data_IF_545150509704
#
_entry.id   IF_545150509704
#
_cell.length_a   1.000
_cell.length_b   1.000
_cell.length_c   1.000
_cell.angle_alpha   90.00
_cell.angle_beta   90.00
_cell.angle_gamma   90.00
#
_symmetry.space_group_name_H-M   'P 1'
#
loop_
_entity.id
_entity.type
_entity.pdbx_description
1 polymer ?
#
# COMPACT_ATOMS: atom_id res chain seq x y z
N UNK A 1 -4.02 -40.01 9.73
CA UNK A 1 -5.08 -39.84 10.08
C UNK A 1 -5.29 -37.83 9.93
N UNK A 2 -4.32 -37.06 10.66
CA UNK A 2 -4.19 -35.97 10.86
C UNK A 2 -4.56 -35.67 9.40
N UNK A 3 -3.82 -35.85 8.19
CA UNK A 3 -3.33 -35.43 7.24
C UNK A 3 -5.04 -35.55 6.66
N UNK A 4 -5.36 -36.88 6.81
CA UNK A 4 -7.34 -36.90 6.42
C UNK A 4 -8.22 -35.64 6.71
N UNK A 5 -8.22 -35.35 8.20
CA UNK A 5 -8.92 -34.54 8.73
C UNK A 5 -8.63 -33.29 8.04
N UNK A 6 -7.41 -32.71 8.13
CA UNK A 6 -6.75 -31.48 6.63
C UNK A 6 -7.13 -31.49 5.42
N UNK A 7 -6.89 -32.59 4.76
CA UNK A 7 -6.90 -32.19 3.29
C UNK A 7 -8.22 -32.69 2.52
N UNK A 8 -9.40 -32.90 3.35
CA UNK A 8 -10.42 -33.94 2.74
C UNK A 8 -10.28 -35.48 2.02
N UNK A 9 -9.90 -36.09 2.06
CA UNK A 9 -9.77 -36.96 1.28
C UNK A 9 -10.97 -38.00 1.07
N UNK A 10 -11.71 -37.64 0.30
CA UNK A 10 -13.12 -37.93 -0.20
C UNK A 10 -12.94 -39.54 -0.83
N UNK A 11 -11.58 -39.86 -0.75
CA UNK A 11 -11.49 -41.39 -1.38
C UNK A 11 -10.48 -41.91 -0.48
N UNK A 12 -11.15 -42.94 0.33
CA UNK A 12 -10.23 -43.56 1.07
C UNK A 12 -10.59 -44.85 -0.21
N UNK A 13 -9.60 -45.22 -0.59
CA UNK A 13 -9.13 -46.07 -1.40
C UNK A 13 -9.39 -47.73 -1.22
N UNK A 14 -9.40 -47.80 0.52
CA UNK A 14 -9.42 -49.00 1.36
C UNK A 14 -10.77 -48.74 2.10
N UNK A 15 -11.56 -49.97 1.90
CA UNK A 15 -12.73 -50.47 2.93
C UNK A 15 -12.63 -49.87 3.88
N UNK A 16 -11.59 -50.80 4.47
CA UNK A 16 -11.21 -50.80 6.36
C UNK A 16 -11.03 -49.50 6.55
N UNK A 17 -10.76 -47.99 5.91
CA UNK A 17 -10.78 -46.83 6.22
C UNK A 17 -12.08 -46.01 6.72
N UNK A 18 -13.18 -47.19 5.59
CA UNK A 18 -14.37 -46.08 6.33
C UNK A 18 -14.85 -46.15 7.42
N UNK A 19 -14.49 -47.05 8.57
CA UNK A 19 -14.75 -47.04 10.08
C UNK A 19 -14.41 -45.76 10.26
N UNK A 20 -12.98 -44.80 9.91
CA UNK A 20 -13.01 -43.50 10.31
C UNK A 20 -13.19 -42.23 9.78
N UNK A 21 -14.56 -42.24 8.90
CA UNK A 21 -15.32 -41.27 8.69
C UNK A 21 -15.84 -40.87 9.31
N UNK A 22 -16.89 -41.78 10.96
CA UNK A 22 -17.19 -40.78 11.52
C UNK A 22 -16.22 -39.75 12.07
N UNK A 23 -15.31 -40.23 12.41
CA UNK A 23 -13.88 -39.56 13.59
C UNK A 23 -13.63 -38.23 12.50
N UNK A 24 -13.64 -38.31 11.41
CA UNK A 24 -13.02 -37.30 10.21
C UNK A 24 -13.95 -36.70 10.42
N UNK A 25 -15.17 -36.56 10.24
CA UNK A 25 -16.01 -35.77 10.14
C UNK A 25 -16.76 -34.81 11.62
N UNK A 26 -16.54 -36.01 12.79
CA UNK A 26 -16.74 -34.93 13.97
C UNK A 26 -15.83 -34.19 14.32
N UNK A 27 -14.70 -34.18 14.19
CA UNK A 27 -13.14 -33.55 14.17
C UNK A 27 -13.10 -32.38 13.27
N UNK A 28 -14.25 -32.35 12.10
CA UNK A 28 -13.67 -31.54 11.03
C UNK A 28 -13.88 -29.81 11.32
N UNK A 29 -15.21 -29.51 12.19
CA UNK A 29 -15.00 -28.49 12.33
C UNK A 29 -14.36 -28.02 13.37
N UNK A 30 -13.62 -28.55 14.28
CA UNK A 30 -12.74 -28.18 14.86
C UNK A 30 -11.42 -27.80 14.77
N UNK A 31 -11.13 -28.70 13.61
CA UNK A 31 -9.76 -28.55 12.65
C UNK A 31 -9.50 -27.55 11.93
N UNK A 32 -10.96 -27.16 11.14
CA UNK A 32 -10.98 -25.68 10.61
C UNK A 32 -10.78 -24.70 11.12
N UNK A 33 -11.46 -24.25 12.51
CA UNK A 33 -11.76 -23.56 13.53
C UNK A 33 -10.00 -23.11 13.53
N UNK A 34 -9.56 -24.47 14.12
CA UNK A 34 -7.78 -24.50 14.53
C UNK A 34 -7.55 -23.78 13.28
N UNK A 35 -7.49 -24.09 12.24
CA UNK A 35 -6.28 -23.80 10.92
C UNK A 35 -7.07 -21.88 10.51
N UNK A 36 -8.58 -21.96 11.08
CA UNK A 36 -8.83 -20.03 10.64
C UNK A 36 -8.10 -19.73 11.50
N UNK A 37 -8.10 -20.16 12.96
CA UNK A 37 -7.86 -19.36 14.12
C UNK A 37 -5.98 -19.24 13.86
N UNK A 38 -5.28 -20.09 13.51
CA UNK A 38 -3.81 -19.93 13.25
C UNK A 38 -3.69 -18.63 11.92
N UNK A 39 -5.07 -18.21 11.17
CA UNK A 39 -4.32 -17.23 10.23
C UNK A 39 -5.08 -15.74 10.72
N UNK A 40 -5.71 -15.65 11.69
CA UNK A 40 -5.87 -14.46 12.48
C UNK A 40 -4.71 -14.03 13.66
N UNK A 41 -3.71 -13.42 12.60
CA UNK A 41 -1.89 -13.31 13.29
C UNK A 41 -2.48 -11.36 13.23
N UNK A 42 -2.39 -11.56 14.27
CA UNK A 42 -2.33 -9.65 14.16
C UNK A 42 -1.42 -8.93 13.13
N UNK A 43 -1.02 -7.59 12.85
CA UNK A 43 -0.50 -6.63 11.95
C UNK A 43 1.33 -6.95 11.75
N UNK A 44 1.87 -7.43 10.94
CA UNK A 44 2.98 -7.71 10.77
C UNK A 44 3.47 -6.27 11.61
N UNK A 45 3.06 -5.33 11.27
CA UNK A 45 3.99 -3.74 11.63
C UNK A 45 3.35 -3.69 13.07
N UNK A 46 3.14 -4.11 13.29
CA UNK A 46 2.49 -3.57 15.40
C UNK A 46 3.29 -4.66 15.91
N UNK A 47 3.78 -5.94 15.59
CA UNK A 47 5.14 -6.87 15.99
C UNK A 47 6.18 -6.27 15.97
N UNK A 48 6.17 -5.96 14.38
CA UNK A 48 7.69 -5.54 13.70
C UNK A 48 8.10 -4.31 14.66
N UNK A 49 7.13 -3.25 14.86
CA UNK A 49 7.82 -2.03 15.40
C UNK A 49 8.40 -2.38 16.94
N UNK A 50 7.70 -2.93 17.75
CA UNK A 50 8.43 -3.63 18.94
C UNK A 50 9.69 -4.25 18.90
N UNK A 51 9.71 -5.15 17.76
CA UNK A 51 10.94 -5.99 17.33
C UNK A 51 12.36 -5.11 16.72
N UNK A 52 11.65 -3.98 16.34
CA UNK A 52 12.13 -2.67 15.67
C UNK A 52 13.01 -2.37 17.04
N UNK A 53 12.57 -1.54 17.44
CA UNK A 53 12.73 -1.50 18.98
C UNK A 53 13.86 -1.70 19.60
N UNK A 54 13.87 -3.30 19.67
CA UNK A 54 14.69 -3.92 20.42
C UNK A 54 15.74 -4.36 19.53
N UNK A 55 15.82 -4.36 18.26
CA UNK A 55 16.96 -4.50 17.01
C UNK A 55 17.50 -3.32 17.58
N UNK A 56 17.38 -2.32 17.30
CA UNK A 56 18.16 -0.96 17.51
C UNK A 56 19.25 -0.81 18.59
N UNK A 57 18.02 -1.47 19.80
CA UNK A 57 19.07 -1.59 21.20
C UNK A 57 20.03 -2.83 21.11
N UNK A 58 20.11 -3.58 19.74
CA UNK A 58 20.98 -4.59 19.75
C UNK A 58 22.13 -3.86 19.20
N UNK A 59 23.20 -3.52 19.83
CA UNK A 59 24.52 -2.72 19.50
C UNK A 59 25.48 -3.33 18.61
N UNK A 60 25.44 -4.47 18.32
CA UNK A 60 26.07 -5.41 17.11
C UNK A 60 25.09 -6.39 16.30
N UNK A 61 24.97 -6.15 14.86
CA UNK A 61 24.05 -6.68 14.28
C UNK A 61 25.97 -7.46 13.41
N UNK A 62 26.32 -8.63 14.27
CA UNK A 62 26.95 -9.73 13.28
C UNK A 62 26.86 -10.72 12.42
N UNK A 63 26.97 -11.03 11.30
CA UNK A 63 26.85 -11.88 10.32
C UNK A 63 27.81 -12.78 11.04
N UNK A 64 27.55 -14.38 11.08
CA UNK A 64 28.37 -15.43 10.76
C UNK A 64 28.19 -16.42 9.11
N UNK A 65 28.98 -15.90 8.50
CA UNK A 65 28.53 -16.63 6.91
C UNK A 65 30.64 -16.97 6.16
N UNK A 66 29.89 -17.75 5.08
CA UNK A 66 31.32 -18.71 4.98
C UNK A 66 32.16 -17.79 3.91
N UNK A 67 33.22 -17.50 3.58
CA UNK A 67 33.37 -17.00 2.17
C UNK A 67 32.37 -17.06 0.31
N UNK A 68 32.58 -18.36 0.53
CA UNK A 68 31.75 -19.39 -0.57
C UNK A 68 29.93 -18.62 -0.45
N UNK A 69 29.30 -18.44 0.60
CA UNK A 69 28.08 -17.52 0.82
C UNK A 69 28.01 -16.27 0.76
N UNK A 70 29.05 -15.70 0.65
CA UNK A 70 29.13 -14.20 0.87
C UNK A 70 29.25 -14.20 -0.81
N UNK A 71 30.61 -14.74 -1.74
CA UNK A 71 31.18 -14.63 -3.46
C UNK A 71 29.55 -15.04 -3.98
N UNK A 72 28.87 -15.77 -3.32
CA UNK A 72 27.58 -16.24 -4.07
C UNK A 72 26.68 -15.47 -4.01
N UNK A 73 26.51 -15.05 -2.72
CA UNK A 73 25.11 -13.81 -2.92
C UNK A 73 25.66 -12.75 -3.19
N UNK A 74 26.92 -12.23 -3.53
CA UNK A 74 27.47 -10.82 -4.57
C UNK A 74 27.06 -11.06 -5.71
N UNK A 75 27.38 -12.79 -6.08
CA UNK A 75 26.88 -13.04 -7.71
C UNK A 75 25.73 -12.67 -7.94
N UNK A 76 24.68 -13.38 -6.94
CA UNK A 76 23.33 -13.44 -7.38
C UNK A 76 23.07 -11.71 -7.63
N UNK A 77 23.60 -10.85 -6.73
CA UNK A 77 23.41 -9.75 -6.78
C UNK A 77 24.00 -8.63 -7.94
N UNK A 78 24.53 -9.17 -7.90
CA UNK A 78 25.49 -8.75 -9.28
C UNK A 78 24.44 -8.70 -10.54
N UNK A 79 24.17 -10.36 -10.47
CA UNK A 79 23.13 -10.64 -11.56
C UNK A 79 21.86 -9.95 -11.92
N UNK A 80 21.56 -9.76 -10.45
CA UNK A 80 19.76 -9.21 -10.84
C UNK A 80 20.01 -7.90 -10.49
N UNK A 81 21.05 -7.32 -10.22
CA UNK A 81 20.99 -5.63 -9.71
C UNK A 81 20.01 -4.92 -10.79
N UNK A 82 19.57 -5.03 -11.99
CA UNK A 82 18.72 -3.83 -12.28
C UNK A 82 17.34 -4.36 -12.16
N UNK A 83 17.32 -5.91 -11.68
CA UNK A 83 15.31 -5.79 -10.95
C UNK A 83 15.27 -5.28 -9.57
N UNK A 84 16.54 -5.97 -8.51
CA UNK A 84 16.28 -5.56 -7.50
C UNK A 84 16.49 -3.68 -7.23
N UNK A 85 17.57 -2.98 -8.26
CA UNK A 85 17.81 -1.76 -7.74
C UNK A 85 18.08 -1.09 -9.52
N UNK A 86 16.59 -0.66 -9.76
CA UNK A 86 16.74 0.12 -11.13
C UNK A 86 16.92 1.22 -11.12
N UNK A 87 16.57 1.67 -10.25
CA UNK A 87 17.40 3.63 -10.18
C UNK A 87 19.01 3.66 -9.54
N UNK A 88 19.89 4.41 -10.56
CA UNK A 88 21.17 4.44 -9.94
C UNK A 88 21.65 5.13 -8.42
N UNK A 89 20.33 5.97 -8.10
CA UNK A 89 20.52 6.05 -6.70
C UNK A 89 20.31 5.34 -5.75
N UNK A 90 20.30 4.27 -6.27
CA UNK A 90 19.31 3.05 -5.13
C UNK A 90 20.82 2.73 -4.19
N UNK A 91 20.60 2.50 -2.87
CA UNK A 91 21.72 2.21 -2.01
C UNK A 91 23.05 0.95 -2.56
N UNK A 92 21.82 -0.04 -2.46
CA UNK A 92 22.40 -1.72 -3.26
C UNK A 92 23.03 -1.27 -4.55
N UNK A 93 22.93 -0.39 -5.13
CA UNK A 93 23.49 -0.16 -6.69
C UNK A 93 24.79 0.60 -6.48
N UNK A 94 24.88 1.43 -5.46
CA UNK A 94 26.18 2.38 -5.22
C UNK A 94 27.33 1.16 -4.61
N UNK A 95 26.42 0.41 -3.34
CA UNK A 95 27.59 -0.63 -2.86
C UNK A 95 28.16 -1.86 -3.79
N UNK A 96 27.26 -2.02 -4.82
CA UNK A 96 27.88 -3.02 -5.96
C UNK A 96 28.85 -3.00 -7.23
N UNK A 97 28.33 -1.43 -7.10
CA UNK A 97 30.00 -0.29 -8.22
C UNK A 97 30.59 -0.37 -7.61
N UNK A 98 30.86 -0.46 -5.90
CA UNK A 98 31.99 0.09 -5.49
C UNK A 98 32.74 -1.42 -5.23
N UNK A 99 32.03 -2.15 -5.04
CA UNK A 99 32.49 -3.84 -4.43
C UNK A 99 33.37 -4.50 -5.87
N UNK A 100 33.05 -3.93 -7.32
CA UNK A 100 33.35 -4.60 -8.55
C UNK A 100 32.71 -5.98 -8.86
N UNK A 101 33.70 -6.33 -9.79
CA UNK A 101 33.01 -8.15 -9.83
C UNK A 101 33.56 -8.93 -8.48
N UNK A 102 32.24 -9.99 -8.73
CA UNK A 102 32.34 -10.77 -7.84
C UNK A 102 33.43 -12.28 -7.46
N UNK A 103 34.21 -12.32 -7.01
CA UNK A 103 35.24 -13.17 -6.79
C UNK A 103 34.43 -14.53 -6.99
N UNK A 104 35.55 -15.48 -7.68
CA UNK A 104 34.69 -17.12 -7.87
C UNK A 104 35.01 -17.35 -6.42
N UNK A 105 34.09 -18.89 -6.12
CA UNK A 105 34.21 -19.46 -5.05
C UNK A 105 35.81 -20.18 -5.13
N UNK A 106 36.19 -20.38 -3.44
CA UNK A 106 36.86 -21.36 -2.89
C UNK A 106 37.30 -22.92 -2.92
N UNK A 107 38.40 -23.51 -3.42
CA UNK A 107 37.76 -24.71 -2.46
C UNK A 107 37.81 -24.89 -0.69
N UNK A 108 36.99 -25.72 -0.69
CA UNK A 108 36.50 -26.14 0.54
C UNK A 108 37.31 -25.71 1.73
N UNK A 109 38.98 -26.40 0.96
CA UNK A 109 39.79 -26.20 2.57
C UNK A 109 40.11 -24.66 2.82
N UNK A 110 39.68 -23.75 1.89
CA UNK A 110 39.96 -22.63 2.14
C UNK A 110 38.62 -21.84 2.70
N UNK A 111 37.62 -22.26 2.38
CA UNK A 111 35.99 -21.89 2.84
C UNK A 111 36.04 -21.73 4.13
N UNK A 112 36.50 -20.73 5.28
CA UNK A 112 36.46 -20.30 6.13
C UNK A 112 34.99 -19.31 6.71
N UNK A 113 34.46 -19.96 7.85
CA UNK A 113 33.63 -18.98 8.60
C UNK A 113 34.14 -17.86 8.85
N UNK A 114 33.42 -16.84 8.55
CA UNK A 114 34.03 -14.95 9.44
C UNK A 114 32.74 -14.67 9.95
N UNK A 115 32.88 -13.57 10.66
CA UNK A 115 32.28 -13.07 11.59
C UNK A 115 32.25 -11.24 10.65
N UNK A 116 31.03 -11.07 9.82
CA UNK A 116 30.76 -9.49 9.46
C UNK A 116 30.01 -9.11 10.05
N UNK A 117 30.67 -7.90 10.77
CA UNK A 117 30.27 -6.98 11.64
C UNK A 117 29.15 -6.04 10.84
N UNK A 118 27.64 -5.67 10.60
CA UNK A 118 26.82 -5.09 9.41
C UNK A 118 26.77 -3.68 10.16
N UNK A 119 27.09 -3.02 9.36
CA UNK A 119 26.21 -1.56 9.37
C UNK A 119 26.15 -0.95 8.30
N UNK A 120 24.82 -0.04 8.03
CA UNK A 120 24.79 1.23 7.45
C UNK A 120 25.22 2.17 7.19
N UNK A 121 25.57 2.16 5.55
CA UNK A 121 26.67 3.53 5.13
C UNK A 121 25.07 4.90 5.40
N UNK A 122 24.45 4.61 5.08
CA UNK A 122 23.11 5.25 4.47
C UNK A 122 22.30 6.10 5.83
N UNK A 123 22.02 4.96 6.76
CA UNK A 123 21.81 5.40 7.89
C UNK A 123 22.70 6.17 8.43
N UNK A 124 22.27 7.24 8.70
CA UNK A 124 22.72 8.32 9.74
C UNK A 124 22.47 7.75 11.17
N UNK A 125 23.04 7.24 11.82
CA UNK A 125 22.99 6.86 12.38
C UNK A 125 22.30 7.85 13.91
N UNK A 126 21.26 7.48 14.65
CA UNK A 126 21.07 8.47 15.70
C UNK A 126 22.34 8.75 16.71
N UNK A 127 23.58 7.55 16.09
CA UNK A 127 24.72 7.98 17.19
C UNK A 127 25.74 9.21 16.49
N UNK A 128 25.54 9.78 15.73
CA UNK A 128 26.45 10.60 15.63
C UNK A 128 26.93 11.74 16.79
N UNK A 129 25.75 11.89 17.63
CA UNK A 129 25.97 11.98 18.94
C UNK A 129 26.02 10.63 20.23
N UNK A 130 26.14 9.41 20.17
CA UNK A 130 26.54 8.39 20.72
C UNK A 130 26.82 7.21 20.49
N UNK A 131 27.43 6.86 19.06
CA UNK A 131 28.68 6.22 18.60
C UNK A 131 30.23 6.35 18.97
N UNK A 132 29.91 8.23 18.27
CA UNK A 132 31.46 8.70 18.82
C UNK A 132 31.93 8.36 20.46
N UNK A 133 30.67 8.57 21.39
CA UNK A 133 31.04 8.50 22.84
C UNK A 133 31.24 6.85 23.01
N UNK A 134 30.53 5.79 21.95
CA UNK A 134 30.68 4.18 22.65
C UNK A 134 31.76 3.71 22.27
N UNK A 135 32.16 3.79 20.89
CA UNK A 135 33.25 2.70 20.99
C UNK A 135 34.91 3.45 21.39
N UNK A 136 34.56 4.47 21.84
CA UNK A 136 36.05 4.98 22.52
C UNK A 136 36.33 5.46 23.99
N UNK A 137 35.44 5.00 24.51
CA UNK A 137 35.78 5.12 26.14
C UNK A 137 34.47 3.48 26.45
N UNK A 138 35.32 3.01 27.64
CA UNK A 138 35.20 2.22 28.16
C UNK A 138 33.75 2.50 29.28
N UNK A 139 32.27 2.13 28.75
CA UNK A 139 31.26 2.27 29.25
C UNK A 139 30.57 1.28 30.02
N UNK A 140 31.22 1.77 31.43
CA UNK A 140 30.78 0.94 32.92
C UNK A 140 29.18 1.05 32.82
N UNK A 141 28.76 -0.29 33.77
CA UNK A 141 27.53 0.16 34.84
C UNK A 141 26.83 1.57 35.03
N UNK A 142 28.03 2.32 35.07
CA UNK A 142 28.11 3.53 36.39
C UNK A 142 27.31 4.37 35.05
N UNK A 143 28.29 4.30 33.60
CA UNK A 143 27.65 5.60 32.85
C UNK A 143 26.28 4.69 32.36
N UNK A 144 25.22 3.69 32.35
CA UNK A 144 24.39 3.40 32.05
C UNK A 144 23.49 4.18 33.05
N UNK A 145 23.30 4.18 34.20
CA UNK A 145 23.01 4.35 35.31
C UNK A 145 22.72 6.26 35.38
N UNK A 146 23.86 6.65 35.00
CA UNK A 146 24.00 8.25 34.85
C UNK A 146 22.74 8.80 33.94
N UNK A 147 23.17 7.72 32.55
CA UNK A 147 22.22 8.28 31.44
C UNK A 147 20.82 7.92 31.95
N UNK A 148 20.46 6.87 32.59
CA UNK A 148 19.20 6.41 33.19
C UNK A 148 18.41 7.63 34.31
N UNK A 149 19.45 7.94 35.06
CA UNK A 149 18.98 9.21 36.46
C UNK A 149 18.95 10.29 35.27
N UNK A 150 19.34 11.04 34.43
CA UNK A 150 19.82 11.83 33.62
C UNK A 150 17.65 12.03 32.96
N UNK A 151 17.65 10.62 32.16
CA UNK A 151 16.59 10.67 31.59
C UNK A 151 15.31 10.88 32.52
N UNK A 152 15.32 10.03 33.64
CA UNK A 152 14.43 10.22 34.54
C UNK A 152 13.98 11.37 34.98
N UNK A 153 15.04 11.94 35.66
CA UNK A 153 15.50 13.81 35.69
C UNK A 153 14.78 14.74 34.64
N UNK A 154 14.70 13.93 33.83
CA UNK A 154 14.21 15.74 32.46
C UNK A 154 12.62 14.53 32.70
N UNK A 155 12.20 13.88 32.64
CA UNK A 155 11.09 13.23 32.49
C UNK A 155 10.01 13.85 33.94
N UNK A 156 10.37 13.88 34.81
CA UNK A 156 10.02 14.21 36.43
C UNK A 156 9.98 15.98 36.54
N UNK A 157 11.15 16.70 35.68
CA UNK A 157 10.91 17.92 35.65
C UNK A 157 9.71 19.03 34.47
N UNK A 158 9.35 17.48 33.56
CA UNK A 158 8.58 17.76 32.71
C UNK A 158 7.16 17.60 33.45
N UNK A 159 6.91 16.87 34.13
CA UNK A 159 5.87 16.03 34.48
C UNK A 159 5.15 16.90 35.88
N UNK A 160 6.35 17.80 36.38
CA UNK A 160 5.78 18.69 37.90
C UNK A 160 5.94 19.59 37.28
N UNK A 161 4.68 20.57 37.49
CA UNK A 161 4.96 22.21 37.32
C UNK A 161 4.92 22.89 37.83
N UNK A 162 5.78 24.16 37.14
CA UNK A 162 6.78 25.02 38.32
C UNK A 162 8.32 24.44 38.92
N UNK A 163 8.83 23.61 38.34
CA UNK A 163 10.17 22.82 38.66
C UNK A 163 10.95 23.41 37.50
N UNK A 164 10.70 23.53 35.84
CA UNK A 164 11.26 23.85 35.14
C UNK A 164 11.79 24.94 35.06
N UNK A 165 11.01 26.13 35.69
CA UNK A 165 11.39 27.38 35.69
C UNK A 165 12.32 28.30 36.70
N UNK A 166 12.23 27.40 37.65
CA UNK A 166 13.69 27.19 38.90
C UNK A 166 15.20 26.97 38.30
N UNK A 167 15.81 27.92 38.58
CA UNK A 167 17.18 28.08 38.52
C UNK A 167 18.12 28.65 39.60
N UNK A 168 18.93 27.74 40.26
CA UNK A 168 19.75 26.33 39.67
C UNK A 168 18.54 25.33 39.76
N UNK A 169 18.22 24.46 39.11
CA UNK A 169 17.89 23.22 39.18
C UNK A 169 18.43 22.10 40.55
N UNK A 170 17.62 21.74 41.95
CA UNK A 170 17.67 20.93 42.75
C UNK A 170 17.66 19.92 42.43
N UNK A 171 18.34 18.61 41.75
CA UNK A 171 18.30 17.34 41.55
C UNK A 171 17.35 16.38 43.04
N UNK A 172 18.07 16.85 43.44
CA UNK A 172 18.07 15.95 45.03
C UNK A 172 16.62 16.24 45.26
N UNK A 173 16.11 17.92 45.52
CA UNK A 173 14.57 18.22 46.11
C UNK A 173 13.68 18.02 45.29
N UNK A 174 13.94 17.75 43.26
CA UNK A 174 13.24 17.65 42.22
C UNK A 174 12.50 16.11 42.77
N UNK A 175 13.48 14.85 43.17
CA UNK A 175 13.42 13.80 43.26
C UNK A 175 12.29 13.83 44.90
N UNK A 176 12.46 14.20 45.93
CA UNK A 176 11.83 14.52 46.57
C UNK A 176 10.49 14.76 46.57
N UNK A 177 10.28 16.24 45.98
CA UNK A 177 9.04 16.56 45.51
C UNK A 177 8.14 15.65 44.36
N UNK A 178 9.04 14.61 43.96
CA UNK A 178 8.37 13.65 43.10
C UNK A 178 7.95 12.71 44.10
N UNK A 179 8.75 12.28 45.03
CA UNK A 179 8.13 11.29 45.81
C UNK A 179 7.60 11.41 46.73
N UNK A 180 6.87 13.05 46.69
CA UNK A 180 5.23 13.32 47.73
C UNK A 180 4.57 13.96 46.98
N UNK A 181 4.16 13.21 45.32
CA UNK A 181 3.35 13.73 44.64
C UNK A 181 2.38 12.68 45.12
N UNK A 182 0.95 13.01 44.32
CA UNK A 182 -0.08 12.36 44.42
C UNK A 182 0.08 10.76 43.08
N UNK A 183 0.63 11.44 42.31
CA UNK A 183 0.92 10.10 41.26
C UNK A 183 2.15 9.10 41.38
N UNK A 184 1.42 8.01 41.68
CA UNK A 184 2.24 7.27 42.19
C UNK A 184 3.28 6.27 40.96
N UNK A 185 3.02 7.23 39.67
CA UNK A 185 4.46 6.82 38.75
C UNK A 185 5.57 7.72 39.01
N UNK A 186 5.10 9.24 38.89
CA UNK A 186 6.06 10.13 39.47
C UNK A 186 6.74 9.62 40.82
N UNK A 187 5.88 9.07 41.99
CA UNK A 187 6.77 8.88 43.40
C UNK A 187 7.80 7.57 42.89
N UNK A 188 7.18 6.42 42.07
CA UNK A 188 8.45 5.32 42.00
C UNK A 188 9.85 6.12 41.36
N UNK A 189 9.51 7.07 40.03
CA UNK A 189 10.12 7.71 39.50
C UNK A 189 10.97 8.35 40.56
N UNK A 190 10.55 9.23 41.19
CA UNK A 190 11.17 10.17 42.14
C UNK A 190 12.16 9.31 43.54
N UNK A 191 11.96 8.08 43.38
CA UNK A 191 12.30 7.30 44.48
C UNK A 191 13.89 6.95 44.00
N UNK A 192 13.30 6.24 43.07
CA UNK A 192 14.65 5.34 41.65
C UNK A 192 15.50 6.32 41.49
N UNK A 193 15.59 7.64 41.69
CA UNK A 193 15.73 8.64 40.31
C UNK A 193 16.74 9.14 42.16
N UNK A 194 16.03 9.08 43.28
CA UNK A 194 16.91 9.11 44.61
C UNK A 194 17.97 8.22 44.83
N UNK A 195 17.58 6.81 44.70
CA UNK A 195 18.40 5.99 45.03
C UNK A 195 19.65 5.84 44.04
N UNK A 196 19.51 6.22 43.02
CA UNK A 196 20.83 6.07 41.50
C UNK A 196 21.62 7.45 41.93
N UNK A 197 20.91 8.23 42.21
CA UNK A 197 21.63 9.63 42.02
C UNK A 197 22.59 9.71 44.04
N UNK A 198 22.27 9.20 44.46
CA UNK A 198 23.24 8.13 45.49
C UNK A 198 24.45 7.26 45.41
N UNK A 199 23.44 6.11 44.91
CA UNK A 199 24.27 5.43 43.98
C UNK A 199 25.89 5.78 43.20
N UNK A 200 25.31 6.87 42.44
CA UNK A 200 26.12 7.62 41.29
C UNK A 200 26.97 8.12 41.81
N UNK A 201 27.01 8.87 43.13
CA UNK A 201 27.86 9.63 44.24
C UNK A 201 28.41 8.65 44.90
N UNK A 202 28.00 7.65 45.54
CA UNK A 202 29.19 6.81 46.06
C UNK A 202 29.91 6.23 45.29
N UNK A 203 29.98 6.11 43.59
CA UNK A 203 30.85 5.82 42.89
C UNK A 203 31.54 6.69 42.70
N UNK A 204 31.53 7.84 42.64
CA UNK A 204 32.51 9.59 42.65
C UNK A 204 32.09 9.42 40.99
N UNK A 205 31.24 9.22 40.14
CA UNK A 205 30.63 9.58 38.94
C UNK A 205 30.21 10.56 39.07
N UNK A 206 29.76 11.12 40.08
CA UNK A 206 29.15 12.65 40.28
C UNK A 206 29.38 12.98 41.18
N UNK A 207 29.68 14.44 41.47
CA UNK A 207 29.95 15.13 41.99
C UNK A 207 28.58 15.96 43.76
N UNK A 208 29.20 15.96 44.47
CA UNK A 208 28.48 16.01 46.04
C UNK A 208 26.80 16.99 45.84
N UNK A 209 27.02 18.07 44.58
CA UNK A 209 26.69 19.07 44.41
C UNK A 209 25.43 18.53 43.29
N UNK A 210 26.10 17.54 42.19
CA UNK A 210 25.36 16.96 40.98
C UNK A 210 25.48 18.29 39.99
N UNK A 211 26.62 19.00 40.16
CA UNK A 211 26.44 20.57 39.23
C UNK A 211 26.46 19.74 37.57
N UNK A 212 27.33 19.22 37.18
CA UNK A 212 27.18 18.79 35.64
C UNK A 212 26.32 18.14 35.17
N UNK A 213 25.79 17.32 36.04
CA UNK A 213 24.31 16.68 36.09
C UNK A 213 23.04 17.56 35.68
N UNK A 214 23.04 18.34 36.37
CA UNK A 214 22.32 19.99 36.66
C UNK A 214 22.25 20.18 35.00
N UNK A 215 23.54 20.90 34.45
CA UNK A 215 23.81 21.25 33.66
C UNK A 215 23.47 20.89 32.36
N UNK A 216 23.90 19.55 32.63
CA UNK A 216 23.50 18.36 30.89
C UNK A 216 21.76 18.45 31.28
N UNK A 217 20.92 18.07 32.33
CA UNK A 217 19.69 18.11 32.19
C UNK A 217 19.17 19.93 32.09
N UNK A 218 19.71 20.40 32.04
CA UNK A 218 19.36 22.09 31.91
C UNK A 218 19.29 21.96 29.91
N UNK A 219 20.74 21.67 29.43
CA UNK A 219 20.85 21.97 27.99
C UNK A 219 19.70 20.79 27.45
N UNK A 220 19.49 19.38 27.63
CA UNK A 220 18.51 18.45 27.53
C UNK A 220 16.89 18.95 27.14
N UNK A 221 16.67 19.57 28.43
CA UNK A 221 15.83 19.93 28.83
C UNK A 221 15.62 21.67 27.57
N UNK A 222 16.53 22.04 27.22
CA UNK A 222 16.25 23.29 26.30
C UNK A 222 16.36 22.61 24.63
N UNK A 223 16.92 21.37 24.35
CA UNK A 223 16.94 20.84 23.46
C UNK A 223 15.17 20.56 23.04
N UNK A 224 14.66 19.79 23.84
CA UNK A 224 13.34 19.41 23.63
C UNK A 224 12.24 20.47 24.06
N UNK A 225 12.63 21.38 24.18
CA UNK A 225 11.56 22.94 23.95
C UNK A 225 11.43 23.41 22.52
N UNK A 226 13.14 23.07 21.70
CA UNK A 226 13.50 23.75 20.33
C UNK A 226 12.38 22.62 19.35
N UNK A 227 12.42 21.57 19.80
CA UNK A 227 12.43 20.29 18.50
C UNK A 227 10.35 20.52 19.08
N UNK A 228 9.76 21.00 19.97
CA UNK A 228 8.56 20.92 19.77
C UNK A 228 8.00 22.40 18.54
N UNK A 229 8.65 23.32 18.93
CA UNK A 229 8.36 24.71 18.05
C UNK A 229 8.57 24.73 16.22
N UNK A 230 9.77 23.38 16.30
CA UNK A 230 9.95 22.50 14.71
C UNK A 230 9.00 21.82 13.74
N UNK A 231 8.45 20.66 15.10
CA UNK A 231 7.38 19.87 14.97
C UNK A 231 6.10 20.48 14.60
N UNK A 232 5.84 21.54 15.29
CA UNK A 232 4.73 22.27 15.10
C UNK A 232 4.83 23.09 13.54
N UNK A 233 5.81 24.24 13.82
CA UNK A 233 6.30 24.25 12.27
C UNK A 233 5.71 24.05 10.73
N UNK A 234 6.55 22.30 11.18
CA UNK A 234 6.82 21.40 10.10
C UNK A 234 4.98 21.06 9.87
N UNK A 235 3.92 20.74 10.91
CA UNK A 235 2.66 20.24 11.02
C UNK A 235 2.14 21.63 10.09
N UNK A 236 2.58 22.76 10.21
CA UNK A 236 1.69 23.61 9.80
C UNK A 236 1.91 23.99 8.02
N UNK A 237 3.21 23.90 7.64
CA UNK A 237 3.81 23.35 6.42
C UNK A 237 3.08 22.27 5.86
N UNK A 238 2.45 21.20 6.48
CA UNK A 238 1.96 20.09 5.78
C UNK A 238 0.84 20.14 5.64
N UNK A 239 -0.03 21.08 6.79
CA UNK A 239 -1.41 21.46 6.57
C UNK A 239 -1.42 22.64 5.03
N UNK A 240 -0.63 23.46 5.00
CA UNK A 240 -0.39 24.07 3.91
C UNK A 240 -0.45 23.61 2.47
N UNK A 241 0.14 22.14 2.60
CA UNK A 241 0.54 21.46 1.66
C UNK A 241 -0.70 20.45 1.35
N UNK A 242 -1.65 19.65 2.30
CA UNK A 242 -2.39 19.32 2.00
C UNK A 242 -3.48 20.14 1.31
N UNK A 243 -3.84 21.32 1.99
CA UNK A 243 -4.52 22.48 0.91
C UNK A 243 -4.60 22.98 -0.11
N UNK A 244 -3.11 22.87 -0.70
CA UNK A 244 -2.91 22.69 -2.34
C UNK A 244 -2.94 21.89 -2.77
N UNK A 245 -2.56 20.47 -2.39
CA UNK A 245 -3.25 18.95 -3.24
C UNK A 245 -4.66 19.04 -3.09
N UNK A 246 -5.47 19.75 -2.34
CA UNK A 246 -7.10 19.62 -2.15
C UNK A 246 -7.79 20.15 -3.00
N UNK A 247 -7.30 21.46 -3.08
CA UNK A 247 -7.75 22.46 -4.19
C UNK A 247 -7.22 22.26 -5.80
N UNK A 248 -6.25 21.43 -5.99
CA UNK A 248 -5.80 21.04 -6.93
C UNK A 248 -6.50 19.92 -7.86
N UNK A 249 -6.99 18.82 -6.57
CA UNK A 249 -8.11 17.87 -6.79
C UNK A 249 -8.91 18.44 -7.28
N UNK A 250 -9.62 19.21 -6.50
CA UNK A 250 -10.81 20.04 -7.07
C UNK A 250 -10.99 20.68 -8.17
N UNK A 251 -9.69 21.36 -9.13
CA UNK A 251 -9.58 21.79 -9.97
C UNK A 251 -9.56 20.74 -11.30
N UNK A 252 -8.73 19.66 -11.56
CA UNK A 252 -8.59 18.32 -11.44
C UNK A 252 -10.92 17.96 -11.99
N UNK A 253 -11.15 17.72 -11.26
CA UNK A 253 -12.29 17.36 -11.26
C UNK A 253 -13.37 17.99 -11.58
N UNK A 254 -13.42 19.72 -11.85
CA UNK A 254 -14.39 20.30 -12.49
C UNK A 254 -13.74 20.14 -13.75
N UNK A 255 -12.87 20.20 -13.99
CA UNK A 255 -11.93 20.31 -15.50
C UNK A 255 -12.43 18.68 -16.52
N UNK A 256 -12.75 17.53 -15.28
CA UNK A 256 -13.05 16.65 -16.29
C UNK A 256 -14.43 16.78 -16.37
N UNK A 257 -15.31 16.96 -15.78
CA UNK A 257 -16.76 17.35 -15.34
C UNK A 257 -16.70 18.42 -16.79
N UNK A 258 -16.18 19.50 -17.03
CA UNK A 258 -16.19 20.28 -17.97
C UNK A 258 -15.69 19.42 -19.75
N UNK A 259 -15.10 18.34 -19.66
CA UNK A 259 -14.44 17.17 -20.27
C UNK A 259 -15.92 16.46 -20.99
N UNK A 260 -16.37 15.92 -20.03
CA UNK A 260 -17.81 15.07 -20.43
C UNK A 260 -18.72 15.70 -20.39
N UNK A 261 -19.22 17.28 -19.93
CA UNK A 261 -20.14 17.97 -20.57
C UNK A 261 -19.68 18.49 -22.80
N UNK A 262 -18.36 18.79 -22.51
CA UNK A 262 -18.16 18.70 -24.14
C UNK A 262 -18.09 17.66 -24.91
N UNK A 263 -17.77 16.33 -24.09
CA UNK A 263 -18.04 15.16 -25.20
C UNK A 263 -19.58 14.51 -25.34
N UNK A 264 -20.02 15.03 -24.58
CA UNK A 264 -21.76 14.83 -24.36
C UNK A 264 -22.79 15.57 -25.75
N UNK A 265 -21.92 17.11 -25.32
CA UNK A 265 -22.38 18.00 -26.24
C UNK A 265 -21.91 17.70 -27.99
N UNK A 266 -20.52 16.92 -28.18
CA UNK A 266 -20.29 16.73 -29.92
C UNK A 266 -20.78 15.24 -29.93
N UNK A 267 -21.08 14.13 -28.92
CA UNK A 267 -22.30 13.01 -29.31
C UNK A 267 -23.68 13.37 -29.60
N UNK A 268 -24.32 14.57 -29.32
CA UNK A 268 -25.51 14.59 -29.77
C UNK A 268 -25.84 15.43 -30.70
N UNK A 269 -24.23 15.89 -31.42
CA UNK A 269 -24.18 17.27 -32.53
C UNK A 269 -24.02 16.10 -33.48
N UNK A 270 -23.02 14.67 -32.89
CA UNK A 270 -22.73 14.23 -33.99
C UNK A 270 -24.00 12.78 -34.07
N UNK A 271 -24.67 12.42 -33.77
CA UNK A 271 -25.70 11.62 -33.54
C UNK A 271 -27.44 11.34 -34.18
N UNK A 272 -27.01 12.77 -35.69
CA UNK A 272 -27.70 13.28 -36.54
C UNK A 272 -29.50 13.36 -36.04
N UNK A 273 -29.56 13.81 -34.87
CA UNK A 273 -30.53 14.67 -34.32
C UNK A 273 -30.60 15.98 -34.74
N UNK A 274 -30.54 16.14 -36.42
CA UNK A 274 -30.93 17.57 -37.27
C UNK A 274 -32.35 17.77 -37.74
N UNK A 275 -32.68 18.14 -35.88
CA UNK A 275 -34.12 19.01 -36.06
C UNK A 275 -33.62 20.20 -36.37
N UNK A 276 -34.21 20.72 -38.00
CA UNK A 276 -33.75 21.88 -38.75
C UNK A 276 -34.88 23.30 -37.99
N UNK A 277 -33.92 24.22 -36.79
CA UNK A 277 -35.36 25.22 -36.87
C UNK A 277 -33.98 26.72 -36.87
N UNK A 278 -33.86 27.80 -37.76
CA UNK A 278 -33.11 28.63 -37.72
C UNK A 278 -33.28 29.62 -36.33
N UNK A 279 -32.03 29.24 -35.51
CA UNK A 279 -31.93 30.19 -34.29
C UNK A 279 -31.72 29.76 -33.37
N UNK A 280 -31.16 29.56 -32.23
CA UNK A 280 -30.67 29.35 -30.82
C UNK A 280 -29.72 28.96 -30.81
N UNK A 281 -28.30 30.07 -30.82
CA UNK A 281 -26.71 30.08 -30.42
C UNK A 281 -26.80 28.98 -28.91
N UNK A 282 -25.38 28.38 -29.04
CA UNK A 282 -24.49 27.78 -27.86
C UNK A 282 -25.26 28.00 -26.56
N UNK A 283 -26.02 26.86 -26.35
CA UNK A 283 -26.69 26.74 -25.12
C UNK A 283 -25.28 26.15 -24.24
N UNK A 284 -24.53 27.69 -23.47
CA UNK A 284 -23.87 27.19 -22.34
C UNK A 284 -24.75 26.61 -21.14
N UNK A 285 -24.90 25.34 -20.35
CA UNK A 285 -25.97 25.29 -19.17
C UNK A 285 -25.21 26.23 -18.32
N UNK A 286 -25.41 27.02 -17.92
CA UNK A 286 -25.01 27.38 -16.51
C UNK A 286 -25.50 26.56 -15.29
N UNK A 287 -24.71 26.24 -14.55
CA UNK A 287 -25.40 25.28 -13.43
C UNK A 287 -26.46 26.53 -12.33
N UNK A 288 -27.66 25.99 -12.25
CA UNK A 288 -28.52 26.68 -11.94
C UNK A 288 -29.87 26.98 -12.55
N UNK A 289 -30.74 26.37 -12.81
CA UNK A 289 -32.10 26.75 -13.67
C UNK A 289 -32.91 25.92 -14.56
N UNK A 290 -33.86 25.58 -13.82
CA UNK A 290 -34.82 25.26 -14.57
C UNK A 290 -34.74 24.01 -14.95
N UNK A 291 -34.79 22.49 -15.05
CA UNK A 291 -35.08 21.74 -15.75
C UNK A 291 -36.43 21.97 -16.96
N UNK A 292 -35.13 22.19 -17.94
CA UNK A 292 -36.15 21.54 -19.55
C UNK A 292 -36.63 20.91 -19.87
N UNK A 293 -37.79 20.36 -19.79
CA UNK A 293 -38.22 19.37 -20.28
C UNK A 293 -37.87 18.16 -21.21
N UNK A 294 -37.19 17.25 -21.20
CA UNK A 294 -36.63 16.06 -21.61
C UNK A 294 -37.43 15.94 -22.81
N UNK A 295 -36.66 16.09 -24.13
CA UNK A 295 -37.56 15.49 -25.31
C UNK A 295 -37.52 14.25 -25.63
N UNK A 296 -38.12 13.70 -25.69
CA UNK A 296 -38.56 12.04 -26.01
C UNK A 296 -36.96 11.53 -26.82
N UNK A 297 -36.53 10.89 -25.89
CA UNK A 297 -34.88 10.30 -26.35
C UNK A 297 -35.61 9.22 -27.36
N UNK A 298 -34.82 9.54 -28.69
CA UNK A 298 -35.03 8.57 -29.55
C UNK A 298 -34.79 7.33 -29.80
N UNK A 299 -34.96 6.14 -29.40
CA UNK A 299 -34.44 4.36 -29.07
C UNK A 299 -34.62 3.99 -30.68
N UNK A 300 -33.30 4.17 -31.11
CA UNK A 300 -33.09 3.44 -32.41
C UNK A 300 -32.87 1.96 -32.26
N UNK A 301 -34.03 1.19 -32.86
CA UNK A 301 -33.66 -0.66 -33.04
C UNK A 301 -34.73 -1.32 -32.55
N UNK A 302 -34.93 -2.45 -32.08
CA UNK A 302 -34.09 -3.35 -32.25
C UNK A 302 -33.37 -3.73 -33.96
N UNK A 303 -32.36 -3.54 -34.21
CA UNK A 303 -31.98 -4.11 -35.47
C UNK A 303 -31.40 -5.77 -35.05
N UNK A 304 -31.80 -6.85 -36.06
CA UNK A 304 -31.48 -8.10 -36.06
C UNK A 304 -30.44 -8.42 -37.17
N UNK A 305 -29.59 -8.76 -36.45
CA UNK A 305 -28.32 -9.77 -37.37
C UNK A 305 -28.51 -11.34 -37.32
N UNK A 306 -27.81 -12.34 -37.98
CA UNK A 306 -28.05 -13.66 -37.80
C UNK A 306 -26.51 -13.69 -37.73
N UNK A 307 -26.60 -14.89 -36.72
CA UNK A 307 -25.16 -15.01 -36.66
C UNK A 307 -24.07 -15.77 -38.21
N UNK A 308 -24.64 -16.56 -38.84
CA UNK A 308 -24.55 -16.41 -40.07
C UNK A 308 -23.88 -14.85 -40.66
N UNK A 309 -24.59 -14.16 -40.90
CA UNK A 309 -24.28 -13.12 -41.28
C UNK A 309 -23.70 -12.14 -40.60
N UNK A 310 -23.12 -12.27 -39.44
CA UNK A 310 -22.01 -11.38 -38.66
C UNK A 310 -20.48 -12.25 -38.90
N UNK A 311 -20.74 -13.41 -38.96
CA UNK A 311 -19.50 -14.13 -39.30
C UNK A 311 -19.18 -14.02 -40.79
N UNK A 312 -20.23 -13.45 -42.30
CA UNK A 312 -19.87 -13.24 -43.24
C UNK A 312 -18.97 -12.41 -43.16
N UNK A 313 -19.94 -11.17 -42.56
CA UNK A 313 -19.27 -9.64 -42.55
C UNK A 313 -18.16 -9.41 -41.90
N UNK A 314 -17.84 -10.90 -40.96
CA UNK A 314 -16.32 -10.34 -40.51
C UNK A 314 -16.39 -10.06 -39.23
N UNK A 315 -17.71 -9.68 -38.20
CA UNK A 315 -17.85 -8.73 -37.55
C UNK A 315 -17.66 -10.11 -36.08
N UNK A 316 -18.13 -11.22 -36.21
CA UNK A 316 -17.40 -12.24 -35.63
C UNK A 316 -16.16 -12.74 -35.97
N UNK A 317 -15.29 -12.45 -35.10
CA UNK A 317 -13.74 -13.11 -35.45
C UNK A 317 -13.91 -14.50 -35.07
N UNK A 318 -14.05 -14.90 -34.38
CA UNK A 318 -13.97 -16.50 -33.26
C UNK A 318 -15.80 -16.50 -32.57
N UNK A 319 -16.06 -18.07 -32.65
CA UNK A 319 -17.31 -18.38 -31.80
C UNK A 319 -17.02 -19.57 -31.15
N UNK A 320 -17.03 -20.01 -29.40
CA UNK A 320 -17.63 -20.99 -29.23
C UNK A 320 -18.96 -21.81 -28.67
N UNK A 321 -20.05 -21.21 -30.09
CA UNK A 321 -21.03 -21.74 -29.96
C UNK A 321 -20.96 -23.14 -30.93
N UNK A 322 -21.38 -24.31 -30.94
CA UNK A 322 -21.29 -25.53 -31.80
C UNK A 322 -21.99 -25.56 -32.69
N UNK A 323 -21.37 -25.67 -33.94
CA UNK A 323 -22.15 -25.23 -35.40
C UNK A 323 -23.43 -25.54 -35.56
N UNK A 324 -24.29 -27.16 -35.09
CA UNK A 324 -25.20 -27.59 -35.07
C UNK A 324 -26.39 -26.21 -34.52
N UNK A 325 -25.47 -25.49 -33.66
CA UNK A 325 -26.53 -24.85 -32.89
C UNK A 325 -26.49 -22.86 -33.71
N UNK A 326 -25.20 -22.14 -34.49
CA UNK A 326 -25.12 -21.15 -34.84
C UNK A 326 -26.64 -20.57 -35.87
N UNK A 327 -27.22 -21.59 -36.92
CA UNK A 327 -28.28 -21.67 -37.38
C UNK A 327 -29.52 -21.12 -36.86
N UNK A 328 -30.00 -21.17 -35.47
CA UNK A 328 -30.44 -20.92 -34.71
C UNK A 328 -30.29 -19.39 -33.60
N UNK A 329 -29.27 -19.16 -33.84
CA UNK A 329 -28.60 -17.60 -33.09
C UNK A 329 -28.43 -16.04 -33.75
N UNK A 330 -29.32 -15.65 -32.86
CA UNK A 330 -28.78 -13.88 -33.78
C UNK A 330 -28.44 -13.29 -32.65
N UNK A 331 -28.27 -11.58 -33.28
CA UNK A 331 -27.97 -10.65 -31.86
C UNK A 331 -29.09 -9.50 -32.47
N UNK A 332 -30.02 -8.82 -31.31
CA UNK A 332 -30.64 -7.62 -31.70
C UNK A 332 -29.84 -6.52 -30.95
N UNK A 333 -29.83 -5.74 -32.01
CA UNK A 333 -29.00 -4.52 -31.18
C UNK A 333 -29.61 -2.99 -31.51
N UNK A 334 -29.65 -2.35 -30.25
CA UNK A 334 -30.51 -1.57 -29.91
C UNK A 334 -29.80 -0.42 -29.24
N UNK A 335 -29.90 1.05 -29.46
CA UNK A 335 -29.35 2.12 -29.25
C UNK A 335 -30.25 3.30 -28.29
N UNK A 336 -30.58 3.07 -27.01
CA UNK A 336 -31.15 3.95 -25.76
C UNK A 336 -30.71 5.17 -26.41
N UNK A 337 -29.14 5.60 -26.08
CA UNK A 337 -28.70 6.93 -26.38
C UNK A 337 -27.57 6.86 -27.76
N UNK A 338 -27.55 7.74 -28.55
CA UNK A 338 -26.42 8.15 -29.26
C UNK A 338 -24.82 7.85 -28.76
N UNK A 339 -24.35 6.47 -29.14
CA UNK A 339 -22.94 6.41 -28.65
C UNK A 339 -23.34 5.21 -27.89
N UNK A 340 -24.22 4.88 -27.47
CA UNK A 340 -24.33 3.64 -26.57
C UNK A 340 -25.19 2.79 -26.89
N UNK A 341 -25.09 0.97 -26.94
CA UNK A 341 -25.67 0.02 -27.57
C UNK A 341 -25.70 -1.10 -27.26
N UNK A 342 -26.67 -1.74 -26.80
CA UNK A 342 -27.12 -2.80 -26.01
C UNK A 342 -27.23 -4.20 -26.98
N UNK A 343 -26.29 -5.21 -27.03
CA UNK A 343 -25.77 -6.22 -27.75
C UNK A 343 -27.16 -6.92 -26.89
N UNK A 344 -28.11 -7.66 -27.73
CA UNK A 344 -28.74 -9.00 -27.01
C UNK A 344 -28.34 -10.38 -27.98
N UNK A 345 -28.36 -11.63 -27.07
CA UNK A 345 -27.90 -12.44 -28.14
C UNK A 345 -29.21 -13.37 -27.45
N UNK A 346 -30.01 -13.89 -28.61
CA UNK A 346 -30.94 -14.44 -28.50
C UNK A 346 -30.76 -15.84 -29.26
N UNK A 347 -31.72 -17.26 -29.14
CA UNK A 347 -31.84 -18.27 -29.48
C UNK A 347 -33.37 -18.64 -29.93
N UNK A 348 -33.40 -19.50 -31.41
CA UNK A 348 -34.89 -19.16 -31.55
C UNK A 348 -35.73 -20.11 -30.63
N UNK A 349 -36.61 -19.26 -30.81
CA UNK A 349 -37.81 -20.17 -29.31
C UNK A 349 -37.36 -20.38 -28.30
N UNK A 350 -37.08 -19.09 -27.87
CA UNK A 350 -36.28 -18.47 -26.81
C UNK A 350 -37.00 -17.21 -26.23
N UNK A 351 -37.94 -16.61 -25.35
CA UNK A 351 -38.63 -15.42 -25.02
C UNK A 351 -37.55 -14.73 -24.86
N UNK A 352 -36.58 -15.30 -23.95
CA UNK A 352 -35.59 -14.28 -23.08
C UNK A 352 -34.15 -14.25 -24.03
N UNK A 353 -33.51 -13.14 -23.77
CA UNK A 353 -32.11 -12.99 -24.52
C UNK A 353 -31.24 -14.15 -23.11
N UNK A 354 -30.26 -14.59 -24.04
CA UNK A 354 -29.25 -15.80 -23.66
C UNK A 354 -27.90 -14.62 -22.48
N UNK A 355 -27.60 -13.48 -23.35
CA UNK A 355 -26.79 -12.74 -23.06
C UNK A 355 -27.26 -11.06 -23.20
N UNK A 356 -27.09 -9.92 -22.74
CA UNK A 356 -27.00 -9.02 -22.79
C UNK A 356 -26.13 -8.26 -22.25
N UNK A 357 -25.11 -7.54 -23.55
CA UNK A 357 -24.12 -6.38 -23.23
C UNK A 357 -24.36 -5.53 -23.41
N UNK A 358 -23.80 -4.42 -22.81
CA UNK A 358 -23.94 -2.90 -23.04
C UNK A 358 -22.31 -2.54 -23.47
N UNK A 359 -22.51 -1.86 -24.45
CA UNK A 359 -21.17 -1.27 -25.05
C UNK A 359 -21.69 0.27 -25.54
N UNK A 360 -20.26 0.87 -25.05
CA UNK A 360 -19.78 2.41 -24.93
C UNK A 360 -19.24 2.73 -26.82
N UNK A 361 -19.58 3.62 -27.05
CA UNK A 361 -18.73 3.72 -28.30
C UNK A 361 -17.36 4.60 -28.05
N UNK A 362 -17.04 5.11 -27.11
CA UNK A 362 -15.94 5.18 -26.65
C UNK A 362 -15.23 4.14 -26.58
N UNK A 363 -15.54 3.13 -25.62
CA UNK A 363 -14.42 2.01 -25.38
C UNK A 363 -14.18 1.29 -26.57
N UNK A 364 -15.35 1.25 -27.68
CA UNK A 364 -14.64 0.69 -28.81
C UNK A 364 -13.57 1.81 -29.45
N UNK A 365 -13.72 2.63 -29.59
CA UNK A 365 -12.88 3.71 -30.16
C UNK A 365 -11.54 3.56 -29.34
N UNK A 366 -11.39 3.17 -28.27
CA UNK A 366 -10.41 3.22 -27.34
C UNK A 366 -9.48 2.14 -27.54
N UNK A 367 -10.84 0.57 -27.58
CA UNK A 367 -9.62 -0.60 -28.08
C UNK A 367 -9.11 -0.38 -29.26
N UNK A 368 -9.82 0.32 -30.59
CA UNK A 368 -9.12 0.47 -31.95
C UNK A 368 -7.91 1.31 -31.71
N UNK A 369 -7.82 2.73 -30.67
CA UNK A 369 -6.38 3.07 -30.69
C UNK A 369 -5.40 2.06 -30.06
N UNK A 370 -5.99 1.56 -29.07
CA UNK A 370 -4.97 0.34 -28.07
C UNK A 370 -4.39 -0.85 -29.03
N UNK A 371 -5.30 -0.75 -30.19
CA UNK A 371 -4.83 -1.69 -31.11
C UNK A 371 -5.42 -3.20 -30.62
N UNK A 372 -6.39 -3.00 -29.57
CA UNK A 372 -7.43 -4.29 -29.38
C UNK A 372 -8.08 -5.27 -30.44
N UNK A 373 -8.06 -6.03 -31.19
CA UNK A 373 -8.82 -6.70 -32.32
C UNK A 373 -9.83 -6.92 -31.98
N UNK A 374 -9.92 -7.67 -31.05
CA UNK A 374 -11.08 -8.46 -30.86
C UNK A 374 -11.63 -7.73 -29.16
N UNK A 375 -13.29 -8.25 -29.19
CA UNK A 375 -14.09 -8.37 -27.96
C UNK A 375 -14.66 -8.90 -27.72
N UNK A 376 -14.44 -9.66 -26.52
CA UNK A 376 -15.22 -11.02 -25.84
C UNK A 376 -16.29 -10.06 -25.73
N UNK A 377 -17.22 -11.57 -25.82
CA UNK A 377 -19.06 -11.40 -25.61
C UNK A 377 -19.38 -12.77 -25.22
N UNK A 378 -18.02 -13.58 -24.53
CA UNK A 378 -18.77 -15.13 -23.69
C UNK A 378 -18.58 -16.08 -24.71
N UNK A 379 -19.62 -15.86 -25.59
CA UNK A 379 -19.62 -17.22 -26.50
C UNK A 379 -19.15 -16.45 -28.32
N UNK A 380 -18.78 -14.92 -28.68
CA UNK A 380 -18.29 -14.94 -29.88
C UNK A 380 -17.41 -13.52 -29.02
N UNK A 381 -16.35 -13.81 -30.25
CA UNK A 381 -15.53 -12.66 -29.97
C UNK A 381 -15.96 -11.69 -31.26
N UNK A 382 -16.32 -10.23 -31.00
CA UNK A 382 -16.37 -9.72 -32.19
C UNK A 382 -14.96 -8.82 -32.55
N UNK A 383 -15.15 -8.71 -33.54
CA UNK A 383 -13.56 -7.65 -34.97
C UNK A 383 -13.90 -6.22 -34.19
N UNK A 384 -13.08 -5.60 -33.38
CA UNK A 384 -14.13 -3.85 -33.21
C UNK A 384 -13.80 -3.29 -34.12
N UNK A 385 -12.55 -3.43 -34.91
CA UNK A 385 -13.11 -2.21 -36.47
C UNK A 385 -14.08 -2.92 -37.07
N UNK A 386 -14.40 -3.93 -37.53
CA UNK A 386 -15.88 -4.70 -38.01
C UNK A 386 -17.05 -4.35 -37.29
N UNK A 387 -16.86 -4.55 -36.03
CA UNK A 387 -18.23 -4.14 -35.17
C UNK A 387 -18.40 -2.55 -35.04
N UNK A 388 -17.63 -1.67 -35.08
CA UNK A 388 -17.35 -0.22 -35.47
C UNK A 388 -18.27 -0.08 -36.32
N UNK A 389 -17.70 -0.36 -37.37
CA UNK A 389 -17.85 -0.13 -39.17
C UNK A 389 -19.55 -0.24 -39.24
N UNK A 390 -20.22 -2.17 -38.66
CA UNK A 390 -21.51 -2.16 -38.26
C UNK A 390 -22.38 -0.86 -37.48
N UNK A 391 -22.09 -1.08 -36.55
CA UNK A 391 -22.90 -0.31 -35.33
C UNK A 391 -23.12 2.03 -36.31
N UNK A 392 -21.78 1.97 -36.68
CA UNK A 392 -21.55 3.46 -37.64
C UNK A 392 -22.46 3.49 -39.10
N UNK A 393 -22.56 2.25 -39.69
CA UNK A 393 -23.62 2.12 -40.59
C UNK A 393 -24.60 2.20 -40.57
N UNK A 394 -25.20 1.09 -39.37
CA UNK A 394 -26.54 1.05 -39.26
C UNK A 394 -27.33 1.89 -37.99
N UNK A 395 -27.14 3.35 -37.12
CA UNK A 395 -27.50 4.01 -36.72
C UNK A 395 -26.84 5.11 -36.77
N UNK A 396 -25.55 5.52 -37.38
CA UNK A 396 -24.89 7.19 -37.48
C UNK A 396 -25.81 7.57 -39.06
N UNK A 397 -25.83 6.76 -40.07
CA UNK A 397 -26.17 7.47 -41.49
C UNK A 397 -27.95 6.80 -41.77
N UNK A 398 -29.22 7.29 -40.73
CA UNK A 398 -29.92 7.28 -40.95
C UNK A 398 -30.62 8.66 -40.13
#
# INVERSE_FOLDING_TARGET
MLQNLANKPTYAKEAYMITLNPFVENNKSRINKFLNDLCEVGDFYESLEMDQYMALSKKEINLHITLNELFNTHHLLAQHRDALAPQEKHHLRICLNELGSAPSQVPRKENKTIVLPLFSRWETPIQDLHSTFLQETNITQADIMYMETKSILVQLIRSIPGIADKRPLDLMKIAETAATTKDAILVRKGIKVKEMLLELEGQGVVDDHFTFMTEEVTEELRHLGNLREKVNEEAGNLESVFKTIGDHNNYLRSQLDSYKAYLQNVRMQSGGGGGSGPGTGVGVVTVGGKEAKKGKQQVLGPFKFTHHQLEKDGVIAESNVPENRRSNIFFNITSPIPGTFIIALHYKGRDKAILEMDLKLDDLLEKQQDQVQLLDLEYVHFNVNKILALLTKTFIKR
#
